data_IF_976774348447
#
_entry.id   IF_976774348447
#
_cell.length_a   1.000
_cell.length_b   1.000
_cell.length_c   1.000
_cell.angle_alpha   90.00
_cell.angle_beta   90.00
_cell.angle_gamma   90.00
#
_symmetry.space_group_name_H-M   'P 1'
#
loop_
_entity.id
_entity.type
_entity.pdbx_description
1 polymer ?
#
# COMPACT_ATOMS: atom_id res chain seq x y z
N UNK A 1 -24.98 15.29 -69.97
CA UNK A 1 -24.60 14.75 -68.72
C UNK A 1 -23.75 14.81 -67.36
N UNK A 2 -24.73 15.68 -66.55
CA UNK A 2 -24.17 16.69 -65.63
C UNK A 2 -23.41 15.89 -64.73
N UNK A 3 -22.31 16.31 -64.12
CA UNK A 3 -20.96 15.29 -63.08
C UNK A 3 -21.77 15.78 -62.21
N UNK A 4 -22.48 14.39 -61.96
CA UNK A 4 -23.14 14.54 -60.26
C UNK A 4 -21.86 14.27 -59.55
N UNK A 5 -22.25 15.69 -58.43
CA UNK A 5 -21.04 16.22 -57.58
C UNK A 5 -20.34 14.61 -56.76
N UNK A 6 -19.57 14.34 -56.88
CA UNK A 6 -18.45 13.20 -55.86
C UNK A 6 -17.95 13.82 -54.85
N UNK A 7 -18.61 15.49 -54.71
CA UNK A 7 -17.94 15.82 -53.09
C UNK A 7 -18.69 15.45 -52.29
N UNK A 8 -19.93 15.08 -51.51
CA UNK A 8 -20.37 14.51 -50.39
C UNK A 8 -19.22 13.34 -50.23
N UNK A 9 -19.35 12.24 -50.92
CA UNK A 9 -18.50 10.96 -50.55
C UNK A 9 -17.09 11.37 -49.94
N UNK A 10 -16.43 12.44 -50.60
CA UNK A 10 -15.03 12.75 -49.99
C UNK A 10 -15.46 13.28 -48.85
N UNK A 11 -16.12 14.32 -48.17
CA UNK A 11 -16.80 14.42 -46.46
C UNK A 11 -16.86 13.73 -45.72
N UNK A 12 -17.40 12.78 -46.16
CA UNK A 12 -18.28 11.44 -45.48
C UNK A 12 -16.97 10.67 -45.32
N UNK A 13 -15.66 10.56 -46.24
CA UNK A 13 -14.75 9.75 -45.98
C UNK A 13 -13.40 10.43 -45.11
N UNK A 14 -13.73 11.77 -45.24
CA UNK A 14 -13.05 12.27 -44.42
C UNK A 14 -13.39 12.45 -42.84
N UNK A 15 -14.63 12.64 -42.48
CA UNK A 15 -15.30 12.29 -41.26
C UNK A 15 -15.05 11.28 -40.15
N UNK A 16 -15.60 10.06 -41.15
CA UNK A 16 -14.88 8.73 -40.71
C UNK A 16 -13.57 8.36 -40.06
N UNK A 17 -12.76 8.93 -40.92
CA UNK A 17 -11.20 9.14 -40.83
C UNK A 17 -10.74 9.97 -39.34
N UNK A 18 -11.11 11.29 -39.36
CA UNK A 18 -11.18 11.91 -38.09
C UNK A 18 -11.59 11.13 -36.94
N UNK A 19 -12.79 10.38 -36.89
CA UNK A 19 -13.49 9.71 -36.35
C UNK A 19 -12.58 8.72 -35.61
N UNK A 20 -12.20 7.55 -36.51
CA UNK A 20 -11.41 7.06 -36.08
C UNK A 20 -10.11 7.04 -35.47
N UNK A 21 -9.35 8.30 -36.16
CA UNK A 21 -7.91 8.50 -35.57
C UNK A 21 -8.57 9.31 -33.87
N UNK A 22 -9.62 10.19 -33.57
CA UNK A 22 -10.32 10.57 -32.28
C UNK A 22 -10.05 9.39 -31.49
N UNK A 23 -10.89 8.09 -32.02
CA UNK A 23 -11.28 7.24 -30.97
C UNK A 23 -9.40 6.28 -30.93
N UNK A 24 -8.58 6.12 -31.78
CA UNK A 24 -7.28 5.83 -31.36
C UNK A 24 -6.80 6.13 -30.67
N UNK A 25 -6.50 7.89 -30.72
CA UNK A 25 -6.01 8.80 -29.71
C UNK A 25 -6.41 8.64 -28.31
N UNK A 26 -8.29 8.40 -28.25
CA UNK A 26 -9.09 9.00 -26.92
C UNK A 26 -8.46 7.25 -25.98
N UNK A 27 -8.64 6.70 -26.96
CA UNK A 27 -8.11 5.03 -26.45
C UNK A 27 -6.40 4.78 -26.27
N UNK A 28 -5.95 5.46 -26.76
CA UNK A 28 -4.35 5.50 -26.93
C UNK A 28 -3.48 6.16 -25.53
N UNK A 29 -4.74 7.05 -25.30
CA UNK A 29 -4.01 8.49 -24.37
C UNK A 29 -4.76 7.91 -22.88
N UNK A 30 -5.94 6.59 -22.83
CA UNK A 30 -5.77 6.08 -21.34
C UNK A 30 -4.42 5.19 -20.84
N UNK A 31 -3.60 5.77 -20.76
CA UNK A 31 -2.43 5.84 -19.99
C UNK A 31 -3.07 5.44 -18.79
N UNK A 32 -3.77 3.98 -18.51
CA UNK A 32 -3.92 4.23 -16.75
C UNK A 32 -2.80 3.88 -15.87
N UNK A 33 -2.35 5.31 -15.77
CA UNK A 33 -1.47 5.71 -14.93
C UNK A 33 -1.50 5.00 -13.44
N UNK A 34 -1.68 4.13 -13.66
CA UNK A 34 -1.88 3.49 -12.01
C UNK A 34 -0.29 3.21 -11.18
N UNK A 35 0.51 4.50 -11.35
CA UNK A 35 0.98 4.80 -10.39
C UNK A 35 1.14 6.57 -10.19
N UNK A 36 1.78 6.92 -9.07
CA UNK A 36 1.91 8.41 -8.55
C UNK A 36 2.81 8.43 -7.84
N UNK A 37 4.07 9.55 -7.89
CA UNK A 37 5.04 9.69 -6.99
C UNK A 37 4.15 10.51 -5.86
N UNK A 38 5.10 10.30 -4.22
CA UNK A 38 4.47 11.35 -3.36
C UNK A 38 5.62 11.34 -2.57
N UNK A 39 5.95 12.56 -2.69
CA UNK A 39 7.26 12.66 -1.32
C UNK A 39 8.80 11.85 -1.76
N UNK A 40 8.65 11.69 -2.79
CA UNK A 40 9.64 10.60 -3.71
C UNK A 40 9.35 9.11 -3.46
N UNK A 41 8.01 8.67 -2.93
CA UNK A 41 7.78 7.56 -3.03
C UNK A 41 6.87 7.03 -4.39
N UNK A 42 7.02 5.97 -4.90
CA UNK A 42 6.19 5.37 -5.82
C UNK A 42 5.09 4.66 -5.39
N UNK A 43 3.71 4.73 -5.44
CA UNK A 43 2.56 4.62 -5.44
C UNK A 43 2.24 3.99 -6.44
N UNK A 44 2.25 2.39 -6.54
CA UNK A 44 1.33 1.72 -7.54
C UNK A 44 -0.19 1.31 -6.99
N UNK A 45 -0.84 1.27 -8.07
CA UNK A 45 -1.86 0.07 -7.72
C UNK A 45 -2.51 -0.56 -9.10
N UNK A 46 -2.86 -2.02 -8.77
CA UNK A 46 -3.23 -2.42 -9.79
C UNK A 46 -4.64 -2.40 -10.23
N UNK A 47 -4.40 -1.90 -11.62
CA UNK A 47 -5.74 -2.07 -12.53
C UNK A 47 -6.61 -0.42 -12.23
N UNK A 48 -6.16 0.31 -11.38
CA UNK A 48 -6.58 1.68 -11.20
C UNK A 48 -5.55 2.58 -10.26
N UNK A 49 -5.95 3.69 -10.48
CA UNK A 49 -4.83 5.04 -10.38
C UNK A 49 -4.85 4.44 -8.26
N UNK A 50 -3.85 5.22 -7.74
CA UNK A 50 -3.79 4.86 -6.29
C UNK A 50 -5.00 6.07 -5.72
N UNK A 51 -5.14 7.12 -6.16
CA UNK A 51 -5.95 7.94 -5.97
C UNK A 51 -7.47 7.69 -5.49
N UNK A 52 -8.03 6.41 -5.96
CA UNK A 52 -9.00 5.54 -6.22
C UNK A 52 -9.19 4.65 -5.03
N UNK A 53 -8.20 4.01 -4.73
CA UNK A 53 -7.62 2.61 -4.23
C UNK A 53 -7.79 3.06 -2.21
N UNK A 54 -6.87 4.18 -2.28
CA UNK A 54 -6.63 4.75 -1.26
C UNK A 54 -8.03 5.10 -0.26
N UNK A 55 -8.39 5.63 -0.49
CA UNK A 55 -10.06 5.95 0.66
C UNK A 55 -10.95 4.92 0.35
N UNK A 56 -10.42 3.63 -0.52
CA UNK A 56 -11.73 2.35 0.15
C UNK A 56 -11.16 1.65 0.92
N UNK A 57 -9.62 1.48 0.85
CA UNK A 57 -8.42 0.61 1.67
C UNK A 57 -8.67 1.55 3.34
N UNK A 58 -8.82 2.56 3.36
CA UNK A 58 -8.89 3.29 4.48
C UNK A 58 -10.35 3.38 5.06
N UNK A 59 -11.67 3.19 4.42
CA UNK A 59 -12.61 3.14 4.89
C UNK A 59 -12.94 1.69 5.38
N UNK A 60 -11.85 0.76 5.48
CA UNK A 60 -12.09 -0.82 6.48
C UNK A 60 -12.01 -0.87 7.59
N UNK A 61 -12.64 -1.81 8.03
CA UNK A 61 -12.86 -1.56 9.64
C UNK A 61 -11.27 -2.44 10.07
N UNK A 62 -11.16 -3.54 9.42
CA UNK A 62 -10.59 -4.16 10.14
C UNK A 62 -8.76 -4.54 9.02
N UNK A 63 -7.48 -4.81 9.52
CA UNK A 63 -6.35 -4.41 9.58
C UNK A 63 -6.02 -5.36 10.17
N UNK A 64 -4.65 -5.89 9.61
CA UNK A 64 -3.78 -6.84 9.48
C UNK A 64 -2.49 -6.23 9.58
N UNK A 65 -1.64 -5.67 9.72
CA UNK A 65 -0.22 -5.44 10.04
C UNK A 65 0.78 -5.50 10.13
N UNK A 66 1.32 -6.23 8.63
CA UNK A 66 2.37 -7.55 8.91
C UNK A 66 3.74 -6.77 9.20
N UNK A 67 4.70 -7.26 9.54
CA UNK A 67 6.09 -6.81 9.38
C UNK A 67 6.64 -8.19 9.64
N UNK A 68 7.77 -7.95 8.81
CA UNK A 68 8.87 -9.25 8.24
C UNK A 68 10.13 -9.09 9.33
N UNK A 69 10.93 -10.16 9.95
CA UNK A 69 11.86 -9.83 10.18
C UNK A 69 12.74 -11.50 10.46
N UNK A 70 14.56 -11.81 10.47
CA UNK A 70 14.74 -13.00 10.18
C UNK A 70 14.72 -13.52 11.90
N UNK A 71 15.21 -14.71 12.40
CA UNK A 71 15.14 -15.50 13.11
C UNK A 71 16.34 -15.09 13.93
N UNK A 72 17.27 -14.94 13.14
CA UNK A 72 18.73 -15.27 13.52
C UNK A 72 19.52 -13.53 13.34
N UNK A 73 18.77 -12.81 13.36
CA UNK A 73 19.61 -10.94 13.44
C UNK A 73 19.83 -11.05 14.92
N UNK A 74 20.97 -10.97 15.67
CA UNK A 74 21.03 -9.84 16.61
C UNK A 74 21.96 -8.56 16.48
N UNK A 75 21.55 -7.88 16.61
CA UNK A 75 20.05 -7.08 17.25
C UNK A 75 19.22 -6.99 16.05
N UNK A 76 17.95 -7.09 16.70
CA UNK A 76 16.61 -7.13 16.19
C UNK A 76 16.85 -5.41 15.11
N UNK A 77 16.37 -4.94 13.83
CA UNK A 77 16.41 -3.66 13.54
C UNK A 77 15.47 -3.05 14.08
N UNK A 78 15.41 -2.05 14.87
CA UNK A 78 14.29 -1.41 15.58
C UNK A 78 13.51 -0.68 14.25
N UNK A 79 13.86 -0.29 13.29
CA UNK A 79 13.28 0.42 12.11
C UNK A 79 12.44 0.17 11.63
N UNK A 80 12.65 -1.51 11.53
CA UNK A 80 11.33 -2.43 10.74
C UNK A 80 10.36 -2.36 12.02
N UNK A 81 10.49 -2.24 13.05
CA UNK A 81 9.45 -2.45 14.12
C UNK A 81 8.60 -0.82 14.37
N UNK A 82 9.66 0.18 14.26
CA UNK A 82 9.09 1.61 13.88
C UNK A 82 7.20 2.08 13.03
N UNK A 83 7.95 1.24 11.42
CA UNK A 83 6.59 1.07 10.52
C UNK A 83 6.05 0.90 10.94
N UNK A 84 5.94 -0.28 11.90
CA UNK A 84 4.47 -1.47 12.05
C UNK A 84 4.30 -0.64 13.14
N UNK A 85 4.54 0.11 14.10
CA UNK A 85 3.41 0.38 15.39
C UNK A 85 3.22 2.17 14.98
N UNK A 86 3.66 2.40 13.92
CA UNK A 86 3.21 3.66 13.68
C UNK A 86 1.76 3.39 12.69
N UNK A 87 1.55 2.35 11.90
CA UNK A 87 0.23 1.96 10.98
C UNK A 87 -0.46 1.40 12.75
N UNK A 88 -0.36 0.39 13.28
CA UNK A 88 -0.71 0.78 15.00
C UNK A 88 -1.45 1.80 15.37
N UNK A 89 -0.37 2.90 15.75
CA UNK A 89 -1.23 3.79 16.32
C UNK A 89 -2.01 4.70 15.60
N UNK A 90 -1.71 5.11 14.61
CA UNK A 90 -2.76 5.74 13.37
C UNK A 90 -3.92 5.02 13.14
N UNK A 91 -4.24 3.59 12.93
CA UNK A 91 -4.99 2.72 12.37
C UNK A 91 -5.96 2.28 14.08
N UNK A 92 -5.58 2.82 15.28
CA UNK A 92 -6.11 2.39 16.17
C UNK A 92 -6.54 4.14 16.79
N UNK A 93 -5.69 4.97 16.43
CA UNK A 93 -6.68 6.58 16.97
C UNK A 93 -7.53 6.39 15.92
N UNK A 94 -7.62 6.16 14.38
CA UNK A 94 -8.91 6.31 13.77
C UNK A 94 -9.99 4.93 14.13
N UNK A 95 -10.17 4.62 15.14
CA UNK A 95 -10.89 3.07 15.86
C UNK A 95 -10.92 2.44 14.95
N UNK A 96 -10.12 1.39 13.67
CA UNK A 96 -9.47 0.67 13.15
C UNK A 96 -9.83 -0.66 14.39
N UNK A 97 -10.12 -2.11 13.92
CA UNK A 97 -9.07 -3.06 14.61
C UNK A 97 -8.51 -3.74 13.52
N UNK A 98 -7.21 -3.35 14.89
CA UNK A 98 -6.02 -3.85 14.36
C UNK A 98 -5.34 -5.30 14.82
N UNK A 99 -5.13 -6.15 14.08
CA UNK A 99 -4.02 -7.13 14.74
C UNK A 99 -2.83 -6.96 14.17
N UNK A 100 -1.86 -6.96 14.86
CA UNK A 100 -0.21 -7.12 14.84
C UNK A 100 0.35 -8.68 14.08
N UNK A 101 1.31 -8.92 12.85
CA UNK A 101 1.36 -9.89 12.33
C UNK A 101 2.96 -10.22 12.04
N UNK A 102 3.79 -10.61 13.24
CA UNK A 102 5.58 -10.60 12.79
C UNK A 102 5.56 -11.89 11.79
N UNK A 103 5.81 -11.59 10.80
CA UNK A 103 6.68 -12.68 9.98
C UNK A 103 8.09 -12.98 10.00
N UNK A 104 8.18 -14.31 10.98
CA UNK A 104 9.87 -14.88 11.01
C UNK A 104 9.76 -15.37 9.80
N UNK A 105 10.93 -15.24 9.68
CA UNK A 105 12.18 -15.86 8.40
C UNK A 105 13.46 -16.32 8.60
N UNK A 106 13.93 -17.35 7.89
CA UNK A 106 14.71 -17.57 7.67
C UNK A 106 16.06 -16.97 6.93
N UNK A 107 17.04 -17.06 6.53
CA UNK A 107 18.16 -16.46 6.45
C UNK A 107 17.95 -16.17 4.44
N UNK A 108 17.24 -17.36 4.21
CA UNK A 108 16.77 -17.56 2.51
C UNK A 108 15.64 -17.12 2.47
N UNK A 109 14.88 -16.32 3.13
CA UNK A 109 13.47 -15.62 3.29
C UNK A 109 12.43 -16.79 2.98
N UNK A 110 12.59 -17.92 3.57
CA UNK A 110 11.45 -19.01 3.95
C UNK A 110 10.75 -18.64 5.33
N UNK A 111 9.35 -18.54 5.63
CA UNK A 111 8.53 -18.56 6.32
C UNK A 111 8.71 -19.81 7.73
N UNK A 112 9.22 -19.43 8.32
CA UNK A 112 8.99 -20.29 9.91
C UNK A 112 8.06 -20.35 10.89
N UNK A 113 7.75 -19.01 11.14
CA UNK A 113 6.38 -19.02 12.06
C UNK A 113 6.04 -17.37 11.78
N UNK A 114 4.88 -17.19 12.72
CA UNK A 114 4.53 -15.62 12.86
C UNK A 114 4.12 -16.17 13.99
N UNK A 115 4.60 -14.19 14.61
CA UNK A 115 3.83 -14.08 16.24
C UNK A 115 2.78 -13.00 15.95
N UNK A 116 1.39 -13.13 16.63
CA UNK A 116 0.44 -12.35 16.60
C UNK A 116 0.06 -12.24 17.92
N UNK A 117 -0.63 -11.17 18.25
CA UNK A 117 -1.98 -10.38 19.25
C UNK A 117 -2.98 -11.00 18.77
N UNK A 118 -3.44 -11.37 17.69
CA UNK A 118 -5.22 -11.49 17.30
C UNK A 118 -5.82 -9.81 17.82
N UNK A 119 -5.11 -9.18 18.12
CA UNK A 119 -5.78 -7.99 18.11
C UNK A 119 -6.15 -7.39 19.59
N UNK A 120 -5.13 -8.29 20.48
CA UNK A 120 -5.39 -8.07 21.79
C UNK A 120 -3.82 -7.21 22.26
N UNK A 121 -3.82 -6.10 22.94
CA UNK A 121 -2.42 -5.69 22.72
C UNK A 121 -1.73 -6.10 23.64
N UNK A 122 -2.09 -7.21 25.06
CA UNK A 122 -1.49 -7.64 26.17
C UNK A 122 -0.76 -9.35 26.06
N UNK A 123 -1.01 -9.69 24.43
CA UNK A 123 -1.09 -10.98 24.20
C UNK A 123 -0.15 -10.84 23.18
N UNK A 124 0.81 -12.36 23.12
CA UNK A 124 1.73 -12.54 21.78
C UNK A 124 2.00 -14.22 21.66
N UNK A 125 1.17 -14.54 20.74
CA UNK A 125 1.36 -16.30 20.24
C UNK A 125 2.08 -15.81 19.08
N UNK A 126 2.53 -17.26 19.45
CA UNK A 126 3.52 -18.13 18.00
C UNK A 126 2.36 -18.80 17.60
N UNK A 127 2.07 -18.90 16.07
CA UNK A 127 1.38 -19.36 15.16
C UNK A 127 2.22 -20.02 14.09
N UNK A 128 1.50 -21.04 13.73
CA UNK A 128 2.05 -22.00 12.48
C UNK A 128 2.00 -21.03 11.35
N UNK A 129 2.85 -21.50 10.11
CA UNK A 129 2.86 -21.06 8.90
C UNK A 129 1.14 -21.03 8.11
N UNK A 130 0.53 -21.86 8.21
CA UNK A 130 -0.47 -22.16 7.56
C UNK A 130 -1.53 -21.35 8.08
N UNK A 131 -1.54 -21.13 9.74
CA UNK A 131 -2.28 -20.12 10.70
C UNK A 131 -1.90 -18.49 9.88
N UNK A 132 -0.92 -18.31 9.60
CA UNK A 132 -0.30 -17.26 9.03
C UNK A 132 -0.65 -16.59 7.87
N UNK A 133 -0.73 -17.81 6.96
CA UNK A 133 -0.78 -17.60 5.67
C UNK A 133 -2.58 -17.26 5.40
N UNK A 134 -3.32 -17.99 6.42
CA UNK A 134 -4.32 -17.92 6.09
C UNK A 134 -5.19 -16.45 6.68
N UNK A 135 -4.48 -15.55 7.62
CA UNK A 135 -4.24 -14.04 7.90
C UNK A 135 -4.08 -13.16 6.95
N UNK A 136 -2.83 -14.13 6.31
CA UNK A 136 -2.36 -13.00 5.41
C UNK A 136 -3.02 -12.66 3.79
N UNK A 137 -3.54 -13.89 3.28
CA UNK A 137 -4.82 -14.20 2.69
C UNK A 137 -6.42 -13.79 2.99
N UNK A 138 -6.59 -13.36 3.98
CA UNK A 138 -8.02 -13.13 4.68
C UNK A 138 -8.77 -11.94 4.03
N UNK A 139 -9.64 -12.04 3.22
CA UNK A 139 -10.43 -11.08 2.23
C UNK A 139 -11.39 -10.07 3.30
N UNK A 140 -11.28 -10.36 4.40
CA UNK A 140 -12.07 -9.80 5.38
C UNK A 140 -11.69 -8.45 6.05
N UNK A 141 -9.57 -8.28 5.65
CA UNK A 141 -9.41 -7.30 6.53
C UNK A 141 -8.57 -6.76 5.74
N UNK A 142 -7.99 -5.84 5.67
CA UNK A 142 -6.58 -5.11 4.81
C UNK A 142 -5.40 -5.36 5.60
N UNK A 143 -4.56 -6.03 4.50
CA UNK A 143 -2.86 -6.38 4.96
C UNK A 143 -1.91 -5.62 4.66
N UNK A 144 -1.36 -5.10 5.61
CA UNK A 144 -0.39 -4.18 5.07
C UNK A 144 1.08 -4.87 5.34
N UNK A 145 1.62 -5.07 4.61
CA UNK A 145 2.66 -5.85 4.91
C UNK A 145 3.89 -5.14 4.95
N UNK A 146 4.95 -4.81 5.51
CA UNK A 146 6.32 -4.01 5.63
C UNK A 146 7.11 -5.26 5.26
N UNK A 147 7.59 -4.85 3.98
CA UNK A 147 8.64 -5.46 3.57
C UNK A 147 9.90 -5.15 4.06
N UNK A 148 11.28 -5.96 4.21
CA UNK A 148 12.84 -5.51 4.16
C UNK A 148 12.97 -4.56 2.94
N UNK A 149 13.87 -3.60 3.58
CA UNK A 149 14.29 -2.66 2.65
C UNK A 149 14.51 -3.28 1.68
N UNK A 150 14.82 -2.60 0.26
CA UNK A 150 15.54 -3.04 -1.20
C UNK A 150 16.80 -1.80 -1.26
N UNK A 151 17.63 -2.37 -0.89
CA UNK A 151 19.17 -2.12 -0.95
C UNK A 151 19.39 -1.36 -2.24
N UNK A 152 19.73 -0.68 -2.89
CA UNK A 152 20.09 -0.29 -4.34
C UNK A 152 18.61 0.23 -5.25
N UNK A 153 17.57 0.10 -4.90
CA UNK A 153 16.66 0.62 -5.18
C UNK A 153 16.42 2.54 -5.03
N UNK A 154 16.18 3.19 -6.21
CA UNK A 154 15.96 4.44 -6.67
C UNK A 154 14.98 5.37 -5.75
N UNK A 155 14.02 4.59 -5.73
CA UNK A 155 12.61 5.21 -4.83
C UNK A 155 12.26 3.63 -3.47
N UNK A 156 11.91 4.16 -2.89
CA UNK A 156 10.60 3.00 -1.88
C UNK A 156 9.51 3.29 -2.67
N UNK A 157 8.61 2.12 -2.64
CA UNK A 157 7.34 1.51 -3.14
C UNK A 157 6.37 1.18 -2.25
N UNK A 158 5.18 1.43 -2.92
CA UNK A 158 3.98 0.96 -1.90
C UNK A 158 3.34 0.80 -3.09
N UNK A 159 2.63 -0.44 -3.27
CA UNK A 159 2.11 -1.24 -3.95
C UNK A 159 0.54 -1.26 -3.30
N UNK A 160 -0.61 -1.32 -3.86
CA UNK A 160 -1.97 -1.37 -3.68
C UNK A 160 -2.23 -2.87 -4.49
N UNK A 161 -3.34 -3.29 -3.91
CA UNK A 161 -3.94 -4.47 -4.92
C UNK A 161 -4.90 -4.96 -3.87
N UNK A 162 -6.32 -4.78 -4.44
CA UNK A 162 -7.30 -4.69 -3.49
C UNK A 162 -7.65 -4.84 -2.22
N UNK A 163 -7.27 -5.13 -0.83
CA UNK A 163 -7.09 -5.49 0.56
C UNK A 163 -5.81 -5.44 0.57
N UNK A 164 -5.39 -4.93 0.06
CA UNK A 164 -3.25 -5.20 0.01
C UNK A 164 -3.02 -3.82 0.13
N UNK A 165 -1.80 -3.59 1.18
CA UNK A 165 -0.68 -2.82 1.10
C UNK A 165 0.87 -3.03 1.35
N UNK A 166 1.48 -2.83 0.18
CA UNK A 166 2.34 -3.67 0.22
C UNK A 166 3.95 -2.23 0.47
N UNK A 167 4.45 -2.30 1.88
CA UNK A 167 5.60 -1.04 2.00
C UNK A 167 6.85 -2.11 1.91
N UNK A 168 7.12 -1.37 0.54
CA UNK A 168 8.77 -1.05 0.39
C UNK A 168 10.40 -0.70 0.49
N UNK A 169 10.95 -0.11 1.66
CA UNK A 169 11.60 0.71 1.46
C UNK A 169 12.85 0.85 0.88
N UNK A 170 13.09 1.80 0.48
CA UNK A 170 14.81 1.62 -0.20
C UNK A 170 15.87 1.32 0.52
N UNK A 171 15.71 1.70 1.90
CA UNK A 171 16.67 1.77 2.79
C UNK A 171 15.91 1.64 4.67
N UNK A 172 16.79 0.99 5.23
CA UNK A 172 16.02 0.73 6.80
C UNK A 172 15.69 2.45 7.23
N UNK A 173 16.34 3.21 7.33
CA UNK A 173 16.19 4.69 7.55
C UNK A 173 15.37 5.11 7.40
N UNK A 174 14.74 5.15 6.13
CA UNK A 174 13.19 5.83 5.67
C UNK A 174 12.13 5.10 5.84
N UNK A 175 12.05 3.54 6.22
CA UNK A 175 10.88 3.39 6.34
C UNK A 175 9.48 4.08 7.37
N UNK A 176 10.20 4.47 8.20
CA UNK A 176 9.48 5.37 9.06
C UNK A 176 8.88 6.34 8.05
N UNK A 177 8.92 7.48 7.34
CA UNK A 177 8.86 8.09 6.42
C UNK A 177 8.24 7.47 5.51
N UNK A 178 8.05 6.37 4.78
CA UNK A 178 7.10 5.49 3.60
C UNK A 178 6.19 5.27 4.67
N UNK A 179 6.01 4.36 5.44
CA UNK A 179 4.88 4.14 6.67
C UNK A 179 4.05 5.36 6.68
N UNK A 180 4.28 6.39 7.39
CA UNK A 180 3.71 7.52 7.67
C UNK A 180 3.00 8.20 6.22
N UNK A 181 3.65 8.65 5.59
CA UNK A 181 3.06 9.31 3.58
C UNK A 181 2.06 7.90 3.84
N UNK A 182 2.29 6.85 3.30
CA UNK A 182 0.75 6.00 3.25
C UNK A 182 -0.35 6.35 4.35
N UNK A 183 -0.15 6.42 5.45
CA UNK A 183 -0.83 6.46 6.28
C UNK A 183 -1.73 8.27 6.46
N UNK A 184 -0.61 9.13 6.58
CA UNK A 184 -1.70 10.50 5.33
C UNK A 184 -2.07 10.60 4.17
N UNK A 185 -1.36 10.09 3.72
CA UNK A 185 -2.90 9.29 2.09
C UNK A 185 -3.81 8.72 2.44
N UNK A 186 -3.90 7.62 3.85
CA UNK A 186 -5.35 7.26 3.73
C UNK A 186 -6.01 8.11 4.92
N UNK A 187 -5.03 9.10 5.87
CA UNK A 187 -6.00 9.29 6.80
C UNK A 187 -5.67 10.76 7.39
N UNK A 188 -6.39 12.01 7.14
CA UNK A 188 -5.59 13.28 7.13
C UNK A 188 -6.00 13.74 8.79
N UNK A 189 -6.05 13.05 9.17
CA UNK A 189 -5.75 13.37 10.57
C UNK A 189 -4.42 12.50 11.23
N UNK A 190 -3.34 11.82 10.48
CA UNK A 190 -2.43 11.20 11.04
C UNK A 190 -1.46 11.95 11.95
N UNK A 191 -1.35 13.17 11.48
CA UNK A 191 -0.29 14.09 12.36
C UNK A 191 -0.63 13.91 13.61
N UNK A 192 -2.13 14.63 13.75
CA UNK A 192 -2.83 14.98 15.13
C UNK A 192 -2.52 13.98 15.90
N UNK A 193 -2.92 12.64 15.50
CA UNK A 193 -3.13 11.53 16.01
C UNK A 193 -1.57 10.72 17.01
N UNK A 194 -0.31 11.19 15.66
CA UNK A 194 0.41 10.67 16.38
C UNK A 194 1.22 11.81 17.38
N UNK A 195 0.88 12.62 17.26
CA UNK A 195 1.20 13.97 18.29
C UNK A 195 0.42 13.75 19.42
N UNK A 196 -0.97 13.40 19.57
CA UNK A 196 -1.60 12.98 20.77
C UNK A 196 -0.70 12.02 21.23
N UNK A 197 -0.51 10.89 20.66
CA UNK A 197 -0.01 9.30 21.24
C UNK A 197 1.22 9.83 21.82
N UNK A 198 2.36 10.69 21.41
CA UNK A 198 3.44 10.97 21.92
C UNK A 198 3.10 11.76 22.89
N UNK A 199 2.39 12.75 23.16
CA UNK A 199 2.05 13.58 24.02
C UNK A 199 2.01 12.65 25.42
N UNK A 200 1.15 11.96 25.36
CA UNK A 200 0.33 10.87 26.39
C UNK A 200 1.88 10.22 26.87
N UNK A 201 2.30 9.68 26.47
CA UNK A 201 3.96 8.92 26.27
C UNK A 201 4.80 9.68 27.10
N UNK A 202 4.90 10.75 26.73
CA UNK A 202 5.89 11.00 27.47
C UNK A 202 5.21 11.58 29.06
N UNK A 203 4.21 11.83 29.07
CA UNK A 203 3.84 12.14 30.55
C UNK A 203 3.61 10.56 31.34
N UNK A 204 4.09 9.68 31.30
CA UNK A 204 3.70 8.49 31.44
C UNK A 204 5.69 7.69 31.60
N UNK A 205 6.27 8.77 31.24
CA UNK A 205 7.99 8.46 31.45
C UNK A 205 8.39 9.07 32.32
#
# INVERSE_FOLDING_TARGET
MSPQSKKPVIYIGLLVLIAVFAFIVFNGMEQNNNSMLVEGILFNAEGVVPQDIIPRLAAEENFVVSTVIYEKVNPVNPLMFNGSNLFIVILTGNQKKVTQLIRVVDEGGNLLYCGTNFGDERTEEQITVEQCMTMLNDSESVVIRIEFPKPGATNSVVNFSDKRIVVEAKNADVINNVSFTVLETMFSNAEEVLYKSNVIAGQLS
#
